data_IF_162831729028
#
_entry.id   IF_162831729028
#
_cell.length_a   1.000
_cell.length_b   1.000
_cell.length_c   1.000
_cell.angle_alpha   90.00
_cell.angle_beta   90.00
_cell.angle_gamma   90.00
#
_symmetry.space_group_name_H-M   'P 1'
#
loop_
_entity.id
_entity.type
_entity.pdbx_description
1 polymer ?
#
# COMPACT_ATOMS: atom_id res chain seq x y z
N UNK A 1 0.47 -14.18 -2.91
CA UNK A 1 -1.09 -14.67 -3.08
C UNK A 1 -2.20 -13.51 -1.92
N UNK A 2 -1.30 -13.16 -0.94
CA UNK A 2 -2.13 -12.22 -0.28
C UNK A 2 -2.62 -11.26 -0.50
N UNK A 3 -1.58 -10.19 -1.07
CA UNK A 3 -2.38 -8.94 -1.85
C UNK A 3 -3.28 -9.46 -3.41
N UNK A 4 -3.25 -10.69 -3.95
CA UNK A 4 -4.45 -10.66 -4.41
C UNK A 4 -5.39 -11.16 -4.18
N UNK A 5 -5.20 -11.44 -2.66
CA UNK A 5 -7.17 -11.33 -1.83
C UNK A 5 -7.18 -9.94 -2.09
N UNK A 6 -6.44 -9.39 -0.91
CA UNK A 6 -6.54 -7.80 -0.51
C UNK A 6 -7.69 -6.97 -1.54
N UNK A 7 -7.13 -7.24 -2.85
CA UNK A 7 -6.99 -6.08 -3.99
C UNK A 7 -8.55 -6.89 -4.77
N UNK A 8 -8.99 -7.55 -4.17
CA UNK A 8 -10.39 -8.45 -4.19
C UNK A 8 -11.52 -8.01 -3.85
N UNK A 9 -12.50 -8.17 -4.15
CA UNK A 9 -14.21 -7.42 -4.29
C UNK A 9 -14.90 -8.57 -3.40
N UNK A 10 -14.37 -9.68 -3.89
CA UNK A 10 -14.70 -10.91 -2.69
C UNK A 10 -13.54 -11.39 -1.81
N UNK A 11 -14.25 -10.73 -0.62
CA UNK A 11 -13.78 -11.02 0.32
C UNK A 11 -13.17 -12.79 1.13
N UNK A 12 -14.48 -13.28 0.92
CA UNK A 12 -14.43 -14.72 1.29
C UNK A 12 -13.10 -15.92 1.88
N UNK A 13 -12.48 -15.59 0.38
CA UNK A 13 -10.60 -15.85 0.92
C UNK A 13 -9.69 -15.15 2.26
N UNK A 14 -10.07 -14.12 2.16
CA UNK A 14 -9.69 -13.27 3.31
C UNK A 14 -10.26 -13.59 4.65
N UNK A 15 -11.38 -13.80 4.62
CA UNK A 15 -12.24 -14.52 5.92
C UNK A 15 -11.76 -15.60 6.45
N UNK A 16 -11.97 -16.14 5.29
CA UNK A 16 -11.71 -18.14 5.80
C UNK A 16 -10.41 -18.39 5.68
N UNK A 17 -9.31 -17.55 4.99
CA UNK A 17 -7.69 -18.27 5.22
C UNK A 17 -6.71 -17.52 5.37
N UNK A 18 -6.91 -15.81 5.51
CA UNK A 18 -6.36 -15.12 5.52
C UNK A 18 -6.38 -14.14 6.81
N UNK A 19 -7.31 -14.45 7.26
CA UNK A 19 -7.64 -13.30 8.31
C UNK A 19 -7.08 -12.98 9.51
N UNK A 20 -6.35 -14.52 10.24
CA UNK A 20 -5.87 -14.09 11.26
C UNK A 20 -4.25 -13.70 10.69
N UNK A 21 -3.67 -14.13 9.73
CA UNK A 21 -2.62 -13.26 8.83
C UNK A 21 -2.47 -12.14 8.35
N UNK A 22 -3.64 -11.46 8.37
CA UNK A 22 -3.86 -10.19 8.14
C UNK A 22 -4.15 -9.27 9.37
N UNK A 23 -4.97 -9.69 10.24
CA UNK A 23 -5.20 -9.28 11.62
C UNK A 23 -3.29 -8.93 12.17
N UNK A 24 -2.38 -10.53 12.08
CA UNK A 24 -1.10 -10.35 12.92
C UNK A 24 -0.44 -9.30 12.01
N UNK A 25 -0.30 -9.23 10.72
CA UNK A 25 0.27 -8.08 9.77
C UNK A 25 0.17 -6.54 10.55
N UNK A 26 -1.22 -6.27 10.26
CA UNK A 26 -1.92 -5.23 10.87
C UNK A 26 -1.36 -4.57 12.07
N UNK A 27 -1.59 -5.97 13.49
CA UNK A 27 -1.07 -5.47 14.65
C UNK A 27 0.42 -5.50 14.63
N UNK A 28 1.04 -6.33 13.94
CA UNK A 28 2.64 -5.64 14.41
C UNK A 28 2.98 -4.18 13.36
N UNK A 29 2.33 -4.10 12.52
CA UNK A 29 2.67 -2.58 11.45
C UNK A 29 2.30 -1.50 12.63
N UNK A 30 0.90 -1.91 13.08
CA UNK A 30 0.22 -0.70 14.08
C UNK A 30 1.53 -0.33 15.03
N UNK A 31 2.59 -1.51 15.86
CA UNK A 31 3.30 -0.93 16.96
C UNK A 31 4.24 -0.39 16.07
N UNK A 32 4.82 0.08 15.22
CA UNK A 32 5.93 0.89 14.36
C UNK A 32 5.83 2.10 14.68
N UNK A 33 6.43 2.88 14.65
CA UNK A 33 6.82 4.45 14.32
C UNK A 33 6.07 4.77 13.25
N UNK A 34 5.14 5.66 12.61
CA UNK A 34 4.92 6.22 11.17
C UNK A 34 5.90 7.02 10.62
N UNK A 35 6.12 6.58 9.82
CA UNK A 35 7.43 7.71 8.65
C UNK A 35 6.54 8.26 7.58
N UNK A 36 6.77 9.37 7.65
CA UNK A 36 6.47 10.78 6.99
C UNK A 36 7.37 10.76 5.57
N UNK A 37 7.29 10.88 4.49
CA UNK A 37 8.15 11.21 3.56
C UNK A 37 7.38 10.95 1.99
N UNK A 38 8.75 10.75 0.81
CA UNK A 38 8.63 10.38 -0.20
C UNK A 38 8.79 9.19 -0.38
N UNK A 39 8.16 7.90 -1.11
CA UNK A 39 8.45 6.50 -1.34
C UNK A 39 8.25 6.37 -2.68
N UNK A 40 8.86 5.17 -3.17
CA UNK A 40 8.58 5.08 -4.74
C UNK A 40 8.58 3.29 -4.86
N UNK A 41 7.50 3.05 -5.90
CA UNK A 41 6.96 1.43 -6.31
C UNK A 41 6.94 1.57 -7.90
N UNK A 42 8.49 0.66 -8.03
CA UNK A 42 8.18 0.22 -9.44
C UNK A 42 7.43 -1.03 -9.58
N UNK A 43 6.04 -1.22 -10.99
CA UNK A 43 5.54 -2.20 -11.14
C UNK A 43 5.62 -2.37 -13.04
N UNK A 44 6.41 -3.56 -13.03
CA UNK A 44 6.47 -4.49 -14.24
C UNK A 44 5.48 -4.17 -15.32
N UNK A 45 4.20 -2.95 -15.27
CA UNK A 45 2.84 -3.42 -16.30
C UNK A 45 3.04 -2.03 -16.17
N UNK A 46 2.16 -1.60 -17.84
CA UNK A 46 1.23 -0.51 -17.31
C UNK A 46 -0.23 -0.56 -16.43
N UNK A 47 0.10 0.23 -15.86
CA UNK A 47 -1.36 0.20 -15.04
C UNK A 47 -2.21 1.73 -14.81
N UNK A 48 -1.70 3.29 -15.62
CA UNK A 48 -1.97 3.90 -15.44
C UNK A 48 -3.52 4.24 -15.77
N UNK A 49 -4.44 3.66 -16.80
CA UNK A 49 -5.66 3.84 -16.80
C UNK A 49 -6.57 2.99 -15.34
N UNK A 50 -5.93 2.61 -14.39
CA UNK A 50 -6.15 2.58 -13.17
C UNK A 50 -6.26 3.68 -11.98
N UNK A 51 -5.22 4.44 -12.53
CA UNK A 51 -4.94 5.88 -11.77
C UNK A 51 -5.93 6.84 -12.17
N UNK A 52 -7.05 7.13 -12.87
CA UNK A 52 -7.88 8.47 -12.59
C UNK A 52 -7.09 9.42 -12.39
N UNK A 53 -7.13 10.47 -12.78
CA UNK A 53 -6.43 11.99 -12.01
C UNK A 53 -7.10 12.45 -11.43
N UNK A 54 -7.03 13.19 -10.11
CA UNK A 54 -8.15 13.77 -8.71
C UNK A 54 -8.93 12.83 -8.67
N UNK A 55 -8.54 11.66 -8.61
CA UNK A 55 -9.36 10.76 -7.69
C UNK A 55 -8.39 10.54 -6.51
N UNK A 56 -9.63 9.88 -5.78
CA UNK A 56 -9.24 9.15 -4.35
C UNK A 56 -9.09 7.66 -4.34
N UNK A 57 -9.03 7.04 -4.29
CA UNK A 57 -8.28 5.61 -4.43
C UNK A 57 -7.86 4.83 -3.05
N UNK A 58 -8.65 3.89 -2.42
CA UNK A 58 -8.47 3.05 -1.25
C UNK A 58 -6.74 1.98 -1.78
N UNK A 59 -5.35 2.05 -1.46
CA UNK A 59 -4.65 1.40 -1.62
C UNK A 59 -4.72 -0.11 -0.37
N UNK A 60 -4.95 -0.86 -0.43
CA UNK A 60 -5.04 -2.52 0.13
C UNK A 60 -4.11 -3.32 0.31
N UNK A 61 -3.09 -2.99 -0.65
CA UNK A 61 -1.78 -4.18 -0.86
C UNK A 61 -1.01 -3.82 0.27
N UNK A 62 -0.20 -4.83 0.81
CA UNK A 62 0.35 -4.88 1.58
C UNK A 62 1.92 -4.84 0.77
N UNK A 63 2.36 -3.82 0.25
CA UNK A 63 3.54 -3.49 -0.79
C UNK A 63 4.92 -2.62 0.17
N UNK A 64 6.19 -3.17 -0.33
CA UNK A 64 7.24 -2.48 -0.32
C UNK A 64 7.58 -1.36 -0.96
N UNK A 65 7.89 -0.14 -0.58
CA UNK A 65 8.58 0.79 -1.39
C UNK A 65 9.56 1.34 -0.58
N UNK A 66 10.48 1.92 -1.61
CA UNK A 66 11.78 2.67 -1.05
C UNK A 66 11.50 3.51 -0.98
N UNK A 67 12.76 3.98 -0.66
CA UNK A 67 13.00 5.63 -0.68
C UNK A 67 13.90 6.23 -1.50
N UNK A 68 14.97 5.07 -1.83
CA UNK A 68 15.66 5.55 -3.37
C UNK A 68 15.36 5.23 -4.18
N UNK A 69 14.62 6.36 -5.26
CA UNK A 69 14.20 5.84 -6.22
C UNK A 69 14.86 4.80 -7.73
N UNK A 70 16.55 5.25 -7.13
CA UNK A 70 17.37 5.16 -8.56
C UNK A 70 17.51 3.27 -8.66
N UNK A 71 17.57 2.60 -7.58
CA UNK A 71 17.46 1.22 -7.59
C UNK A 71 16.13 0.96 -8.29
N UNK A 72 15.12 1.57 -8.27
CA UNK A 72 14.29 1.37 -8.88
C UNK A 72 14.29 1.47 -10.31
N UNK A 73 14.40 2.40 -10.52
CA UNK A 73 14.53 2.94 -11.81
C UNK A 73 14.87 2.24 -12.69
N UNK A 74 16.48 2.05 -12.44
CA UNK A 74 16.92 0.86 -13.14
C UNK A 74 16.64 -0.37 -13.73
N UNK A 75 16.13 -0.81 -12.66
CA UNK A 75 15.37 -2.24 -12.57
C UNK A 75 13.55 -1.97 -13.96
N UNK A 76 13.29 -0.94 -13.99
CA UNK A 76 11.98 -0.44 -14.52
C UNK A 76 12.40 0.07 -15.96
N UNK A 77 13.62 -0.13 -16.58
CA UNK A 77 13.89 0.52 -17.71
C UNK A 77 13.59 -0.80 -18.82
N UNK A 78 12.87 -0.26 -20.14
CA UNK A 78 13.08 -1.08 -21.31
C UNK A 78 11.88 -1.51 -21.31
N UNK A 79 10.89 -1.79 -20.03
CA UNK A 79 9.69 -2.28 -20.04
C UNK A 79 8.24 -2.01 -19.99
N UNK A 80 7.44 -2.45 -20.08
CA UNK A 80 6.10 -1.69 -20.33
C UNK A 80 5.57 -1.44 -18.46
N UNK A 81 6.86 -0.31 -18.02
CA UNK A 81 6.52 -0.02 -16.66
C UNK A 81 5.71 0.79 -16.51
N UNK A 82 5.64 0.77 -14.89
CA UNK A 82 5.03 2.34 -14.04
C UNK A 82 5.93 2.51 -13.08
N UNK A 83 5.83 3.59 -12.68
CA UNK A 83 6.56 4.07 -11.60
C UNK A 83 5.61 4.74 -10.40
N UNK A 84 5.18 4.12 -8.92
CA UNK A 84 4.62 5.16 -8.45
C UNK A 84 5.47 5.82 -7.53
N UNK A 85 5.65 7.74 -7.45
CA UNK A 85 5.72 8.52 -6.79
C UNK A 85 4.35 8.36 -5.52
N UNK A 86 4.66 8.56 -4.27
CA UNK A 86 3.84 8.30 -3.39
C UNK A 86 4.75 9.22 -2.06
N UNK A 87 3.30 10.33 -1.65
CA UNK A 87 3.64 11.15 -0.98
C UNK A 87 3.02 10.69 0.80
N UNK A 88 3.55 10.13 1.45
CA UNK A 88 3.42 9.29 2.43
C UNK A 88 2.91 10.43 3.98
N UNK A 89 2.02 9.97 4.88
CA UNK A 89 2.08 10.45 5.92
C UNK A 89 2.05 9.34 7.09
N UNK A 90 1.90 8.21 6.93
CA UNK A 90 1.57 7.26 7.97
C UNK A 90 2.72 5.59 7.69
N UNK A 91 3.47 5.49 7.04
CA UNK A 91 3.96 4.75 6.22
C UNK A 91 5.00 4.13 7.25
N UNK A 92 5.38 2.69 7.51
CA UNK A 92 5.94 1.51 8.35
C UNK A 92 7.13 1.08 7.83
N UNK A 93 8.20 1.49 8.94
CA UNK A 93 9.91 1.30 8.29
C UNK A 93 9.29 -0.45 8.31
N UNK A 94 9.79 -0.91 7.80
CA UNK A 94 10.29 -2.60 8.25
C UNK A 94 11.61 -3.16 7.59
N UNK A 95 12.37 -2.35 7.66
CA UNK A 95 13.98 -2.92 7.37
C UNK A 95 14.49 -3.28 8.31
N UNK A 96 14.12 -3.13 9.08
CA UNK A 96 14.62 -4.01 10.50
C UNK A 96 14.40 -5.22 10.65
N UNK A 97 13.12 -5.49 9.89
CA UNK A 97 12.42 -6.90 9.43
C UNK A 97 12.39 -7.47 8.44
N UNK A 98 13.18 -6.91 7.67
CA UNK A 98 13.58 -7.30 6.04
C UNK A 98 14.56 -7.92 5.95
N UNK A 99 14.36 -9.42 5.28
CA UNK A 99 15.40 -10.44 4.89
C UNK A 99 16.98 -9.59 4.25
N UNK A 100 16.13 -8.58 3.39
CA UNK A 100 17.13 -7.82 2.61
C UNK A 100 17.80 -6.31 3.07
N UNK A 101 18.52 -6.70 4.26
CA UNK A 101 19.02 -5.19 5.11
C UNK A 101 19.37 -4.17 4.19
N UNK A 102 19.86 -4.28 2.59
CA UNK A 102 20.38 -3.46 2.33
C UNK A 102 19.25 -2.18 1.85
N UNK A 103 17.81 -2.27 1.65
CA UNK A 103 16.72 -1.50 1.09
C UNK A 103 16.00 -1.06 1.91
N UNK A 104 15.36 0.42 2.69
CA UNK A 104 14.51 0.86 2.65
C UNK A 104 13.62 0.40 2.66
N UNK A 105 12.32 -0.62 3.47
CA UNK A 105 11.48 -1.00 3.41
C UNK A 105 10.44 -0.81 4.05
N UNK A 106 9.85 0.13 3.25
CA UNK A 106 8.48 1.21 3.71
C UNK A 106 6.86 0.41 3.15
N UNK A 107 6.37 -0.03 4.29
CA UNK A 107 4.87 -0.23 3.96
C UNK A 107 4.04 0.39 3.95
N UNK A 108 2.80 0.75 3.23
CA UNK A 108 1.28 1.66 3.82
C UNK A 108 0.86 0.26 4.30
N UNK A 109 -0.34 0.99 4.87
CA UNK A 109 -1.43 -0.02 5.62
C UNK A 109 -2.26 0.01 4.59
N UNK A 110 -2.75 -1.43 4.64
CA UNK A 110 -4.09 -1.54 4.00
C UNK A 110 -4.85 -0.41 4.38
N UNK A 111 -5.46 0.32 3.35
CA UNK A 111 -6.90 0.87 3.38
C UNK A 111 -6.49 2.82 3.45
N UNK A 112 -4.82 2.52 3.07
CA UNK A 112 -4.60 4.12 3.38
C UNK A 112 -5.08 4.56 1.84
N UNK A 113 -5.65 5.61 2.20
CA UNK A 113 -6.34 6.52 0.88
C UNK A 113 -5.30 7.38 0.44
N UNK A 114 -5.28 7.25 -1.03
CA UNK A 114 -4.32 8.21 -2.08
C UNK A 114 -5.12 8.52 -2.85
N UNK A 115 -4.90 10.28 -2.93
CA UNK A 115 -5.41 11.18 -4.13
C UNK A 115 -4.22 11.17 -5.28
N UNK A 116 -4.48 10.86 -6.46
CA UNK A 116 -3.93 10.82 -7.63
C UNK A 116 -3.88 12.45 -8.06
N UNK A 117 -2.65 13.07 -7.61
CA UNK A 117 -2.05 13.78 -8.30
C UNK A 117 -1.73 14.27 -10.05
N UNK A 118 -1.31 13.21 -10.32
CA UNK A 118 -0.97 13.38 -11.65
C UNK A 118 -0.80 12.12 -12.22
N UNK A 119 -0.56 11.80 -13.68
CA UNK A 119 -0.17 10.99 -14.18
C UNK A 119 0.42 11.37 -15.63
N UNK A 120 1.56 11.11 -15.65
CA UNK A 120 2.69 11.37 -16.92
C UNK A 120 3.31 10.06 -17.38
N UNK A 121 4.30 10.73 -18.62
CA UNK A 121 4.65 9.77 -19.13
C UNK A 121 6.29 10.21 -19.50
N UNK A 122 7.34 9.56 -18.85
CA UNK A 122 8.90 10.20 -18.89
C UNK A 122 9.50 9.41 -19.82
N UNK A 123 9.49 10.43 -21.07
CA UNK A 123 10.08 9.96 -22.17
C UNK A 123 11.83 9.70 -21.74
N UNK A 124 13.09 10.26 -20.97
CA UNK A 124 13.99 9.56 -20.98
C UNK A 124 13.71 8.19 -20.15
N UNK A 125 13.04 7.88 -19.83
CA UNK A 125 13.19 6.36 -18.96
C UNK A 125 12.28 5.20 -19.73
N UNK A 126 11.45 6.01 -20.51
CA UNK A 126 9.97 5.06 -21.15
C UNK A 126 9.34 4.49 -20.65
N UNK A 127 8.90 5.09 -19.40
CA UNK A 127 7.96 4.40 -18.04
C UNK A 127 6.69 5.56 -18.04
N UNK A 128 5.41 5.18 -17.63
CA UNK A 128 4.52 5.88 -16.97
C UNK A 128 4.83 6.23 -15.43
N UNK A 129 5.05 7.23 -14.90
CA UNK A 129 4.65 8.23 -13.81
C UNK A 129 3.85 8.38 -13.12
N UNK A 130 3.11 8.13 -12.04
CA UNK A 130 2.00 8.03 -11.29
C UNK A 130 1.95 9.00 -10.08
N UNK A 131 1.61 10.20 -9.84
CA UNK A 131 1.82 11.23 -8.49
C UNK A 131 0.68 10.68 -7.86
N UNK A 132 1.55 10.22 -6.24
CA UNK A 132 0.61 9.71 -5.63
C UNK A 132 0.38 10.73 -3.89
N UNK A 133 -0.75 10.96 -3.43
CA UNK A 133 -0.27 11.71 -2.47
C UNK A 133 -1.42 11.00 -1.11
N UNK A 134 -0.88 10.97 -0.15
CA UNK A 134 -1.64 10.47 0.95
C UNK A 134 -2.67 11.22 1.83
N UNK A 135 -4.04 11.10 1.98
CA UNK A 135 -4.47 12.07 2.39
C UNK A 135 -4.58 11.51 4.04
N UNK A 136 -4.90 12.90 4.58
CA UNK A 136 -5.17 12.40 6.34
C UNK A 136 -6.79 12.11 6.18
N UNK A 137 -7.21 11.36 6.50
CA UNK A 137 -9.11 10.99 6.04
C UNK A 137 -8.90 10.29 7.96
N UNK A 138 -9.11 11.61 8.57
CA UNK A 138 -9.58 10.77 10.18
C UNK A 138 -11.18 10.14 10.22
N UNK A 139 -11.62 10.14 9.75
CA UNK A 139 -12.97 9.43 9.72
C UNK A 139 -12.65 8.45 9.10
N UNK A 140 -11.99 7.52 8.47
CA UNK A 140 -11.93 5.93 8.02
C UNK A 140 -11.14 5.57 9.15
N UNK A 141 -9.60 6.28 9.79
CA UNK A 141 -8.60 5.76 10.56
C UNK A 141 -9.74 5.29 11.65
N UNK A 142 -10.65 5.34 12.28
CA UNK A 142 -11.55 5.10 12.98
C UNK A 142 -12.47 4.20 12.54
N UNK A 143 -13.07 3.83 11.47
CA UNK A 143 -13.34 2.85 10.68
C UNK A 143 -12.71 1.51 10.23
N UNK A 144 -11.25 2.10 10.17
CA UNK A 144 -10.15 0.61 10.49
C UNK A 144 -10.39 -0.06 11.51
N UNK A 145 -9.64 1.24 12.84
CA UNK A 145 -9.67 0.63 14.16
C UNK A 145 -11.36 -0.19 14.91
N UNK A 146 -12.28 0.59 13.85
CA UNK A 146 -13.26 -0.44 14.14
C UNK A 146 -13.51 -1.84 13.51
N UNK A 147 -12.98 -2.27 12.81
CA UNK A 147 -13.25 -3.51 11.75
C UNK A 147 -12.36 -4.22 12.87
N UNK A 148 -11.59 -3.81 13.57
CA UNK A 148 -10.76 -4.36 14.75
C UNK A 148 -11.65 -4.59 15.90
N UNK A 149 -12.28 -3.71 16.20
CA UNK A 149 -13.53 -3.80 17.42
C UNK A 149 -14.28 -4.81 17.26
N UNK A 150 -14.93 -4.48 16.44
CA UNK A 150 -16.15 -5.17 16.07
C UNK A 150 -16.29 -6.75 15.69
N UNK A 151 -15.08 -7.33 15.85
CA UNK A 151 -15.15 -9.24 15.27
C UNK A 151 -14.27 -9.56 16.93
N UNK A 152 -14.47 -8.35 17.71
CA UNK A 152 -14.48 -9.06 19.17
C UNK A 152 -15.77 -8.90 20.21
N UNK A 153 -16.62 -8.47 19.56
CA UNK A 153 -18.24 -8.23 19.84
C UNK A 153 -18.50 -9.41 19.26
N UNK A 154 -18.46 -9.75 18.10
CA UNK A 154 -19.23 -10.98 17.74
C UNK A 154 -18.70 -12.52 18.17
N UNK A 155 -18.33 -12.45 18.88
CA UNK A 155 -18.11 -13.65 19.55
C UNK A 155 -19.27 -13.95 21.45
N UNK A 156 -19.62 -13.57 21.47
CA UNK A 156 -20.93 -13.21 22.66
C UNK A 156 -22.38 -12.80 22.33
N UNK A 157 -22.74 -13.63 21.19
CA UNK A 157 -24.00 -13.63 20.99
C UNK A 157 -25.16 -14.69 20.56
N UNK A 158 -24.64 -16.33 21.04
CA UNK A 158 -26.05 -16.71 21.92
C UNK A 158 -26.51 -17.88 20.68
N UNK A 159 -26.92 -19.21 21.49
CA UNK A 159 -27.43 -20.37 21.05
C UNK A 159 -27.52 -21.24 19.96
#
# INVERSE_FOLDING_TARGET
MLNRVLRCQDQTDLKKYWFNYFELICSALNKLPSVKGHVFQGITSKIKDKYPKKKIITWWGITSCTQTPDDIVSSLLGEKSTLLNIKILSGKDISAYSCNSNETEIVLLPGTRLRVNDVSYNNNFNIDEIDLEEINDEILRSDILRLETKQHFTKDESF
#
